data_IF_271971695501
#
_entry.id   IF_271971695501
#
_cell.length_a   1.000
_cell.length_b   1.000
_cell.length_c   1.000
_cell.angle_alpha   90.00
_cell.angle_beta   90.00
_cell.angle_gamma   90.00
#
_symmetry.space_group_name_H-M   'P 1'
#
loop_
_entity.id
_entity.type
_entity.pdbx_description
1 polymer ?
#
# COMPACT_ATOMS: atom_id res chain seq x y z
N UNK A 1 -7.64 38.95 3.82
CA UNK A 1 -7.25 37.40 2.68
C UNK A 1 -8.67 37.09 1.79
N UNK A 2 -8.81 36.99 0.24
CA UNK A 2 -10.33 37.42 0.10
C UNK A 2 -10.42 35.73 -0.76
N UNK A 3 -9.61 35.25 -1.00
CA UNK A 3 -9.84 33.94 -1.56
C UNK A 3 -9.24 32.95 -0.80
N UNK A 4 -9.20 31.54 -0.95
CA UNK A 4 -8.29 30.47 -0.61
C UNK A 4 -8.47 29.23 -2.41
N UNK A 5 -7.46 28.86 -2.71
CA UNK A 5 -7.29 27.76 -3.76
C UNK A 5 -6.67 26.93 -3.48
N UNK A 6 -7.17 25.81 -4.10
CA UNK A 6 -6.32 24.10 -3.73
C UNK A 6 -6.68 23.26 -5.39
N UNK A 7 -5.55 22.77 -5.59
CA UNK A 7 -5.24 21.99 -6.57
C UNK A 7 -5.62 20.54 -6.25
N UNK A 8 -6.76 19.78 -6.50
CA UNK A 8 -7.10 19.08 -6.03
C UNK A 8 -6.79 17.39 -6.69
N UNK A 9 -6.78 17.61 -8.40
CA UNK A 9 -6.41 16.14 -9.28
C UNK A 9 -6.05 16.20 -10.97
N UNK A 10 -5.46 15.78 -11.64
CA UNK A 10 -5.49 15.64 -12.79
C UNK A 10 -5.72 14.72 -13.21
N UNK A 11 -6.36 14.90 -14.54
CA UNK A 11 -6.67 13.56 -15.60
C UNK A 11 -5.37 13.15 -16.19
N UNK A 12 -5.42 11.32 -16.20
CA UNK A 12 -4.02 11.40 -16.35
C UNK A 12 -4.19 9.56 -16.60
N UNK A 13 -3.91 8.75 -17.51
CA UNK A 13 -2.83 9.30 -18.74
C UNK A 13 -3.58 9.76 -20.06
N UNK A 14 -2.97 11.45 -20.66
CA UNK A 14 -3.66 11.89 -21.69
C UNK A 14 -2.90 11.68 -23.06
N UNK A 15 -3.40 12.36 -24.17
CA UNK A 15 -2.66 11.90 -25.73
C UNK A 15 -2.10 13.57 -25.52
N UNK A 16 -1.00 14.08 -26.17
CA UNK A 16 0.14 14.63 -26.60
C UNK A 16 -0.81 15.41 -27.52
N UNK A 17 -0.51 16.53 -27.49
CA UNK A 17 -1.46 17.76 -28.39
C UNK A 17 -3.23 17.65 -27.85
N UNK A 18 -3.49 16.96 -26.73
CA UNK A 18 -4.81 17.53 -26.90
C UNK A 18 -4.92 17.89 -25.27
N UNK A 19 -6.11 18.44 -24.73
CA UNK A 19 -7.02 18.82 -23.42
C UNK A 19 -6.76 18.30 -22.52
N UNK A 20 -6.09 18.37 -21.28
CA UNK A 20 -6.27 17.40 -19.99
C UNK A 20 -7.44 17.98 -19.47
N UNK A 21 -7.99 17.33 -18.40
CA UNK A 21 -9.29 17.82 -17.20
C UNK A 21 -8.33 18.32 -15.82
N UNK A 22 -8.60 19.03 -15.33
CA UNK A 22 -8.11 19.22 -13.67
C UNK A 22 -9.21 19.68 -12.81
N UNK A 23 -8.96 19.12 -11.37
CA UNK A 23 -9.95 19.68 -10.73
C UNK A 23 -9.10 20.91 -9.58
N UNK A 24 -9.68 21.97 -9.35
CA UNK A 24 -9.53 22.80 -8.41
C UNK A 24 -11.16 22.80 -7.16
N UNK A 25 -9.92 23.50 -6.27
CA UNK A 25 -11.48 24.01 -4.68
C UNK A 25 -11.03 25.94 -5.11
N UNK A 26 -11.68 26.26 -5.14
CA UNK A 26 -11.99 27.81 -4.63
C UNK A 26 -12.71 28.06 -4.27
N UNK A 27 -12.55 28.82 -2.81
CA UNK A 27 -13.27 29.69 -1.61
C UNK A 27 -12.95 30.90 -1.55
N UNK A 28 -14.34 31.15 -1.69
CA UNK A 28 -14.50 32.99 -0.87
C UNK A 28 -14.18 33.06 0.94
N UNK A 29 -13.46 34.08 1.00
CA UNK A 29 -12.95 33.83 2.69
C UNK A 29 -14.20 35.57 3.48
N UNK A 30 -14.78 36.07 2.61
CA UNK A 30 -15.85 37.62 2.75
C UNK A 30 -16.65 38.08 2.13
N UNK A 31 -17.64 38.64 3.08
CA UNK A 31 -19.19 38.38 2.14
C UNK A 31 -18.18 39.04 0.64
N UNK A 32 -18.52 38.34 -0.18
CA UNK A 32 -17.64 38.59 -1.71
C UNK A 32 -18.78 38.55 -2.56
N UNK A 33 -19.05 39.42 -3.99
CA UNK A 33 -20.29 38.63 -4.76
C UNK A 33 -20.15 39.50 -6.10
N UNK A 34 -18.66 38.89 -6.60
CA UNK A 34 -18.59 39.05 -7.74
C UNK A 34 -17.88 38.14 -8.72
N UNK A 35 -17.61 38.54 -9.97
CA UNK A 35 -17.21 37.39 -11.29
C UNK A 35 -15.19 37.82 -10.63
N UNK A 36 -14.57 36.07 -10.22
CA UNK A 36 -13.19 36.34 -10.41
C UNK A 36 -12.24 36.02 -11.64
N UNK A 37 -11.18 36.41 -11.75
CA UNK A 37 -10.99 35.59 -12.97
C UNK A 37 -9.82 34.38 -12.05
N UNK A 38 -9.77 33.35 -12.87
CA UNK A 38 -8.90 32.06 -12.54
C UNK A 38 -7.78 31.50 -13.68
N UNK A 39 -6.80 31.81 -13.59
CA UNK A 39 -5.21 31.72 -14.43
C UNK A 39 -4.68 30.31 -14.40
N UNK A 40 -4.60 29.55 -15.13
CA UNK A 40 -3.84 28.36 -14.54
C UNK A 40 -2.72 28.31 -15.73
N UNK A 41 -1.35 27.59 -15.37
CA UNK A 41 -0.42 28.11 -16.00
C UNK A 41 0.35 26.48 -16.16
N UNK A 42 1.33 25.81 -16.87
CA UNK A 42 1.77 24.88 -16.89
C UNK A 42 3.62 25.82 -17.09
N UNK A 43 4.66 25.75 -16.18
CA UNK A 43 5.85 26.60 -16.44
C UNK A 43 6.95 25.41 -16.34
N UNK A 44 8.28 25.45 -16.99
CA UNK A 44 9.27 24.39 -16.86
C UNK A 44 10.58 25.50 -17.44
N UNK A 45 11.22 25.01 -16.08
CA UNK A 45 12.42 26.30 -16.26
C UNK A 45 11.82 28.06 -16.27
N UNK A 46 11.46 27.88 -16.06
CA UNK A 46 11.00 29.81 -16.06
C UNK A 46 10.08 30.27 -17.37
N UNK A 47 9.82 29.30 -18.36
CA UNK A 47 8.74 29.50 -19.02
C UNK A 47 7.29 29.00 -19.27
N UNK A 48 6.63 29.40 -19.58
CA UNK A 48 5.02 28.85 -19.76
C UNK A 48 5.04 28.03 -21.23
N UNK A 49 4.24 27.40 -20.78
CA UNK A 49 4.24 25.98 -21.59
C UNK A 49 3.18 26.12 -22.36
N UNK A 50 2.11 26.01 -21.11
CA UNK A 50 0.96 26.34 -21.58
C UNK A 50 -0.41 27.33 -20.46
N UNK A 51 -1.20 28.18 -21.06
CA UNK A 51 -2.21 29.15 -19.95
C UNK A 51 -3.14 29.24 -20.42
N UNK A 52 -4.00 28.90 -19.40
CA UNK A 52 -5.53 29.04 -20.32
C UNK A 52 -6.15 29.86 -18.77
N UNK A 53 -7.74 30.82 -18.77
CA UNK A 53 -8.10 31.54 -17.62
C UNK A 53 -9.70 31.22 -18.09
N UNK A 54 -10.52 31.05 -17.07
CA UNK A 54 -12.10 31.41 -16.57
C UNK A 54 -12.28 32.46 -15.74
N UNK A 55 -13.60 32.80 -15.84
CA UNK A 55 -14.36 33.41 -15.17
C UNK A 55 -15.48 33.02 -14.44
N UNK A 56 -15.72 32.79 -13.00
CA UNK A 56 -16.09 32.38 -11.96
C UNK A 56 -17.09 33.61 -11.29
N UNK A 57 -18.53 33.54 -11.15
CA UNK A 57 -19.21 33.91 -10.25
C UNK A 57 -18.98 33.43 -8.82
N UNK A 58 -18.17 34.41 -8.08
CA UNK A 58 -17.91 33.64 -6.43
C UNK A 58 -18.86 34.43 -5.33
N UNK A 59 -19.76 33.80 -4.69
CA UNK A 59 -20.57 34.23 -3.37
C UNK A 59 -19.80 34.28 -2.23
N UNK A 60 -20.39 34.52 -1.20
CA UNK A 60 -20.20 35.01 0.09
C UNK A 60 -20.10 34.02 1.00
N UNK A 61 -18.60 33.92 1.28
CA UNK A 61 -18.71 32.71 1.77
C UNK A 61 -18.76 31.42 1.10
N UNK A 62 -18.60 31.55 -0.18
CA UNK A 62 -18.77 30.22 -1.23
C UNK A 62 -17.50 29.35 -1.14
N UNK A 63 -17.66 28.20 -1.59
CA UNK A 63 -16.66 26.89 -1.91
C UNK A 63 -17.36 26.31 -2.98
N UNK A 64 -16.43 25.96 -4.02
CA UNK A 64 -16.94 25.57 -5.18
C UNK A 64 -15.74 24.82 -5.70
N UNK A 65 -15.89 23.48 -5.93
CA UNK A 65 -15.22 22.60 -7.02
C UNK A 65 -15.55 22.91 -8.05
N UNK A 66 -14.50 23.12 -8.86
CA UNK A 66 -14.62 23.53 -10.64
C UNK A 66 -13.70 22.52 -11.25
N UNK A 67 -13.63 22.00 -12.47
CA UNK A 67 -13.32 21.39 -13.37
C UNK A 67 -13.55 21.73 -14.44
N UNK A 68 -11.40 22.07 -14.98
CA UNK A 68 -11.09 23.15 -16.13
C UNK A 68 -10.66 22.11 -17.22
N UNK A 69 -10.24 22.67 -18.38
CA UNK A 69 -9.36 21.92 -18.83
C UNK A 69 -8.20 23.02 -19.51
N UNK A 70 -6.83 22.35 -19.98
CA UNK A 70 -5.39 22.79 -20.26
C UNK A 70 -5.04 22.25 -21.43
N UNK A 71 -4.41 23.02 -22.34
CA UNK A 71 -4.05 22.08 -23.74
C UNK A 71 -2.54 21.50 -23.00
N UNK A 72 -2.25 20.53 -23.39
CA UNK A 72 -1.23 19.52 -23.10
C UNK A 72 -0.01 20.11 -24.86
N UNK A 73 0.97 20.55 -24.82
CA UNK A 73 1.74 20.68 -25.89
C UNK A 73 2.07 19.36 -26.64
N UNK A 74 2.36 18.94 -28.18
CA UNK A 74 2.75 17.90 -28.30
C UNK A 74 4.12 17.52 -28.42
N UNK A 75 4.56 18.55 -28.20
CA UNK A 75 6.47 18.27 -28.17
C UNK A 75 6.73 18.76 -26.76
N UNK A 76 5.94 18.26 -26.21
CA UNK A 76 6.18 18.35 -24.70
C UNK A 76 7.16 17.48 -23.79
N UNK A 77 7.64 17.25 -23.38
CA UNK A 77 9.36 16.09 -23.15
C UNK A 77 8.99 15.90 -21.34
N UNK A 78 9.29 14.69 -21.31
CA UNK A 78 9.51 14.00 -19.29
C UNK A 78 10.03 15.15 -18.78
N UNK A 79 9.31 15.37 -17.71
CA UNK A 79 10.39 16.11 -16.88
C UNK A 79 9.30 16.43 -15.33
N UNK A 80 9.92 17.39 -14.90
CA UNK A 80 9.35 18.29 -13.90
C UNK A 80 8.64 19.27 -14.28
N UNK A 81 7.54 19.85 -13.85
CA UNK A 81 6.95 21.28 -14.43
C UNK A 81 6.12 21.34 -13.00
N UNK A 82 5.68 23.02 -12.94
CA UNK A 82 4.75 24.08 -11.69
C UNK A 82 3.68 24.03 -12.81
N UNK A 83 2.56 23.72 -12.15
CA UNK A 83 1.19 23.89 -12.18
C UNK A 83 1.17 24.26 -11.54
N UNK A 84 0.49 26.11 -11.65
CA UNK A 84 0.11 27.17 -11.10
C UNK A 84 -1.52 27.40 -11.31
N UNK A 85 -2.27 28.01 -10.66
CA UNK A 85 -3.61 28.60 -10.09
C UNK A 85 -3.87 29.65 -9.47
N UNK A 86 -3.79 30.69 -10.64
CA UNK A 86 -4.01 32.26 -9.81
C UNK A 86 -5.62 32.61 -9.78
N UNK A 87 -6.02 32.91 -8.55
CA UNK A 87 -7.26 33.79 -8.73
C UNK A 87 -7.05 35.25 -8.56
N UNK A 88 -7.55 36.31 -9.03
CA UNK A 88 -7.43 37.64 -9.26
C UNK A 88 -8.78 38.72 -9.46
N UNK A 89 -8.95 39.26 -8.40
CA UNK A 89 -9.96 40.03 -8.23
C UNK A 89 -9.48 41.95 -7.58
N UNK A 90 -9.23 42.57 -8.42
CA UNK A 90 -8.91 43.83 -8.58
C UNK A 90 -6.84 43.97 -8.35
N UNK A 91 -6.71 44.29 -7.06
CA UNK A 91 -5.87 44.30 -6.21
C UNK A 91 -5.54 42.99 -5.22
N UNK A 92 -6.48 42.02 -5.26
CA UNK A 92 -6.59 40.56 -4.93
C UNK A 92 -6.12 39.72 -5.28
N UNK A 93 -5.05 38.70 -4.87
CA UNK A 93 -4.71 37.72 -5.98
C UNK A 93 -4.85 36.60 -4.81
N UNK A 94 -4.41 35.32 -5.17
CA UNK A 94 -4.35 34.09 -4.26
C UNK A 94 -3.46 33.32 -4.96
N UNK A 95 -2.91 32.30 -5.11
CA UNK A 95 -2.20 31.34 -5.84
C UNK A 95 -1.87 29.97 -5.24
N UNK A 96 -2.30 28.78 -5.81
CA UNK A 96 -1.76 27.57 -5.37
C UNK A 96 -0.81 27.42 -6.71
N UNK A 97 0.16 26.48 -6.19
CA UNK A 97 1.23 25.79 -7.53
C UNK A 97 1.42 24.24 -6.44
N UNK A 98 1.25 23.41 -7.68
CA UNK A 98 2.06 22.48 -7.62
C UNK A 98 3.22 21.77 -8.13
N UNK A 99 4.20 21.08 -7.26
CA UNK A 99 5.14 20.23 -8.94
C UNK A 99 4.49 19.01 -10.00
N UNK A 100 4.50 18.80 -10.51
CA UNK A 100 4.12 17.92 -11.45
C UNK A 100 4.93 17.38 -12.05
N UNK A 101 4.68 15.87 -12.14
CA UNK A 101 6.33 14.83 -13.07
C UNK A 101 5.18 14.67 -14.10
N UNK A 102 5.78 15.18 -15.43
CA UNK A 102 4.91 14.34 -16.77
C UNK A 102 6.17 13.44 -17.06
N UNK A 103 5.50 11.97 -17.70
CA UNK A 103 6.45 11.04 -18.19
C UNK A 103 5.33 11.24 -19.71
N UNK A 104 6.35 10.74 -20.61
CA UNK A 104 5.96 11.02 -22.07
C UNK A 104 6.50 9.41 -22.48
N UNK A 105 5.18 8.68 -22.81
CA UNK A 105 5.60 7.26 -23.60
C UNK A 105 4.71 7.11 -24.33
N UNK A 106 5.11 6.48 -25.98
CA UNK A 106 3.79 6.33 -27.04
C UNK A 106 3.20 7.62 -27.20
N UNK A 107 3.63 8.48 -27.44
CA UNK A 107 2.79 9.86 -27.46
C UNK A 107 1.57 9.92 -26.22
N UNK A 108 1.66 9.37 -25.51
CA UNK A 108 0.76 9.70 -24.30
C UNK A 108 1.96 9.99 -23.29
N UNK A 109 0.81 11.66 -22.55
CA UNK A 109 1.90 11.94 -21.03
C UNK A 109 0.71 11.49 -19.83
N UNK A 110 1.39 10.66 -19.01
CA UNK A 110 1.24 10.61 -17.62
C UNK A 110 1.70 11.65 -16.60
N UNK A 111 0.76 12.28 -15.81
CA UNK A 111 0.77 13.53 -15.16
C UNK A 111 0.53 12.91 -13.71
N UNK A 112 1.94 13.18 -12.81
CA UNK A 112 2.23 12.30 -11.38
C UNK A 112 2.15 13.97 -10.51
N UNK A 113 0.96 13.76 -9.97
CA UNK A 113 1.20 14.51 -8.49
C UNK A 113 2.21 13.73 -7.70
N UNK A 114 3.86 14.37 -7.70
CA UNK A 114 5.01 13.70 -6.78
C UNK A 114 4.41 13.71 -5.53
N UNK A 115 4.41 12.49 -4.33
CA UNK A 115 4.01 12.54 -3.16
C UNK A 115 5.44 12.68 -2.75
N UNK A 116 5.28 14.00 -2.40
CA UNK A 116 6.67 14.10 -2.19
C UNK A 116 6.91 13.36 -1.18
N UNK A 117 7.86 12.28 -0.89
CA UNK A 117 8.85 12.04 0.20
C UNK A 117 8.12 11.25 1.24
N UNK A 118 6.79 11.59 1.75
CA UNK A 118 6.42 11.42 3.27
C UNK A 118 5.49 10.16 3.36
N UNK A 119 4.88 9.93 1.72
CA UNK A 119 4.20 8.35 1.74
C UNK A 119 5.21 7.58 1.80
N UNK A 120 6.47 7.36 1.14
CA UNK A 120 7.58 6.46 0.67
C UNK A 120 7.93 6.20 2.37
N UNK A 121 8.18 7.45 2.99
CA UNK A 121 8.89 7.65 4.50
C UNK A 121 7.36 6.44 5.47
N UNK A 122 6.51 6.66 5.62
CA UNK A 122 4.99 6.26 5.62
C UNK A 122 5.56 4.92 5.56
N UNK A 123 5.60 4.27 4.43
CA UNK A 123 5.64 2.99 3.87
C UNK A 123 6.98 2.44 4.87
N UNK A 124 8.04 3.39 4.80
CA UNK A 124 9.54 3.08 5.24
C UNK A 124 9.30 2.43 6.50
N UNK A 125 8.75 3.53 7.52
CA UNK A 125 8.32 3.90 9.20
C UNK A 125 7.67 2.38 9.42
N UNK A 126 6.57 1.75 8.74
CA UNK A 126 5.35 0.99 9.12
C UNK A 126 6.16 -0.45 9.22
N UNK A 127 6.88 -0.32 8.09
CA UNK A 127 7.63 -1.71 7.85
C UNK A 127 9.19 -1.87 8.51
N UNK A 128 9.53 -0.99 8.98
CA UNK A 128 10.68 -0.78 10.11
C UNK A 128 10.09 -1.21 11.32
N UNK A 129 8.64 -0.35 11.96
CA UNK A 129 7.87 -0.72 13.18
C UNK A 129 8.05 -2.28 12.86
N UNK A 130 7.47 -2.67 12.19
CA UNK A 130 6.55 -3.65 11.68
C UNK A 130 7.26 -5.14 12.17
N UNK A 131 8.47 -4.93 11.44
CA UNK A 131 9.91 -5.75 11.84
C UNK A 131 10.27 -5.75 13.42
N UNK A 132 10.12 -4.25 14.28
CA UNK A 132 10.90 -4.32 15.51
C UNK A 132 10.01 -5.23 16.15
N UNK A 133 8.54 -4.65 16.21
CA UNK A 133 7.63 -5.47 16.93
C UNK A 133 7.91 -7.38 16.67
N UNK A 134 7.85 -7.71 15.48
CA UNK A 134 8.07 -9.33 14.93
C UNK A 134 9.61 -10.11 15.73
N UNK A 135 10.68 -8.82 15.94
CA UNK A 135 11.44 -9.12 16.62
C UNK A 135 10.83 -9.24 18.32
N UNK A 136 11.12 -8.04 18.57
CA UNK A 136 10.29 -7.93 20.17
C UNK A 136 9.65 -9.20 20.21
N UNK A 137 8.53 -10.28 19.72
CA UNK A 137 7.96 -10.69 19.37
C UNK A 137 8.65 -12.46 20.02
N UNK A 138 9.31 -12.42 18.63
CA UNK A 138 10.23 -13.74 18.68
C UNK A 138 11.22 -13.85 20.20
N UNK A 139 11.63 -12.30 20.74
CA UNK A 139 12.40 -12.48 22.28
C UNK A 139 11.33 -12.87 23.40
N UNK A 140 10.29 -12.13 22.87
CA UNK A 140 9.11 -12.65 24.51
C UNK A 140 8.78 -14.05 24.44
N UNK A 141 8.48 -14.78 23.15
CA UNK A 141 8.30 -16.35 23.27
C UNK A 141 9.20 -16.75 23.14
N UNK A 142 10.42 -16.64 22.88
CA UNK A 142 11.82 -17.39 24.12
C UNK A 142 12.00 -17.01 25.54
N UNK A 143 12.09 -15.75 26.13
CA UNK A 143 11.55 -15.54 27.43
C UNK A 143 10.90 -16.27 27.94
N UNK A 144 9.64 -16.37 27.77
CA UNK A 144 8.66 -17.25 28.36
C UNK A 144 8.95 -18.68 28.85
N UNK A 145 9.75 -19.30 27.98
CA UNK A 145 10.75 -20.74 28.04
C UNK A 145 12.06 -20.03 28.99
N UNK A 146 12.45 -19.17 29.22
CA UNK A 146 13.63 -18.86 29.79
C UNK A 146 14.07 -19.24 31.32
N UNK A 147 12.58 -19.42 32.29
CA UNK A 147 12.87 -19.20 33.46
C UNK A 147 13.89 -20.33 34.18
N UNK A 148 14.26 -21.45 33.51
CA UNK A 148 14.64 -22.52 34.23
C UNK A 148 16.80 -22.92 33.82
N UNK A 149 17.37 -22.04 32.60
CA UNK A 149 18.21 -22.66 32.15
C UNK A 149 18.85 -21.53 31.61
N UNK A 150 20.41 -21.01 32.15
CA UNK A 150 21.29 -20.20 32.24
C UNK A 150 22.34 -21.27 31.23
N UNK A 151 22.15 -21.86 31.95
CA UNK A 151 23.32 -22.99 31.39
C UNK A 151 23.27 -24.15 29.77
N UNK A 152 21.96 -23.97 29.19
CA UNK A 152 21.54 -24.80 28.16
C UNK A 152 21.61 -23.54 26.99
N UNK A 153 22.17 -22.03 27.26
CA UNK A 153 22.00 -21.03 26.40
C UNK A 153 22.90 -21.46 24.87
N UNK A 154 24.00 -21.98 25.11
CA UNK A 154 25.21 -22.16 24.67
C UNK A 154 24.68 -23.61 23.34
N UNK A 155 24.59 -24.56 24.20
CA UNK A 155 23.70 -25.45 23.17
C UNK A 155 22.35 -25.27 22.28
N UNK A 156 21.71 -24.07 22.93
CA UNK A 156 20.17 -24.02 22.66
C UNK A 156 20.59 -22.85 20.99
N UNK A 157 21.83 -22.10 21.40
CA UNK A 157 22.51 -21.03 20.00
C UNK A 157 22.80 -22.04 19.02
N UNK A 158 23.42 -22.89 19.30
CA UNK A 158 23.83 -23.83 17.96
C UNK A 158 22.79 -24.84 17.24
N UNK A 159 21.80 -25.37 18.29
CA UNK A 159 20.39 -25.85 18.14
C UNK A 159 19.76 -24.52 16.77
N UNK A 160 19.69 -23.25 16.92
CA UNK A 160 18.60 -22.64 16.11
C UNK A 160 19.77 -21.94 15.91
N UNK A 161 20.81 -21.62 15.58
CA UNK A 161 21.53 -21.45 14.33
C UNK A 161 21.06 -21.28 13.11
N UNK A 162 20.95 -21.98 12.74
CA UNK A 162 19.91 -22.09 11.35
C UNK A 162 18.68 -21.16 11.16
N UNK A 163 17.59 -21.11 12.37
CA UNK A 163 16.15 -20.80 12.13
C UNK A 163 17.30 -18.64 12.08
N UNK A 164 17.58 -18.18 13.36
CA UNK A 164 18.24 -17.44 13.07
C UNK A 164 19.32 -17.08 11.82
N UNK A 165 19.74 -17.24 11.10
CA UNK A 165 20.48 -17.44 10.15
C UNK A 165 19.80 -17.26 8.69
N UNK A 166 18.72 -18.46 9.05
CA UNK A 166 17.10 -17.81 7.52
C UNK A 166 16.58 -16.77 7.91
N UNK A 167 16.18 -16.16 8.97
CA UNK A 167 15.56 -14.50 9.24
C UNK A 167 16.44 -14.12 8.86
N UNK A 168 17.73 -14.02 8.67
CA UNK A 168 18.67 -12.79 8.46
C UNK A 168 18.71 -12.58 6.94
N UNK A 169 18.42 -14.05 6.35
CA UNK A 169 18.70 -14.18 4.87
C UNK A 169 17.48 -14.01 4.14
N UNK A 170 16.27 -13.86 5.03
CA UNK A 170 15.18 -13.37 4.21
C UNK A 170 15.31 -11.79 4.16
N UNK A 171 15.57 -10.94 5.83
CA UNK A 171 15.77 -9.74 5.70
C UNK A 171 16.76 -9.28 4.63
N UNK A 172 17.48 -9.60 4.69
CA UNK A 172 18.71 -8.87 3.42
C UNK A 172 18.29 -9.30 2.01
N UNK A 173 17.55 -10.58 1.97
CA UNK A 173 16.81 -10.78 0.76
C UNK A 173 15.77 -10.03 0.43
N UNK A 174 14.91 -9.28 1.20
CA UNK A 174 13.64 -8.71 1.09
C UNK A 174 14.38 -6.88 0.91
N UNK A 175 15.26 -6.66 1.78
CA UNK A 175 16.52 -5.57 1.68
C UNK A 175 17.16 -5.34 0.20
N UNK A 176 17.30 -6.35 -0.38
CA UNK A 176 17.88 -6.24 -1.78
C UNK A 176 16.82 -6.07 -2.71
N UNK A 177 15.72 -7.16 -2.85
CA UNK A 177 14.83 -7.20 -3.78
C UNK A 177 13.93 -5.47 -3.68
N UNK A 178 14.18 -4.86 -2.59
CA UNK A 178 13.38 -3.32 -2.32
C UNK A 178 14.18 -2.73 -3.22
N UNK A 179 15.89 -2.69 -2.96
CA UNK A 179 16.80 -1.95 -3.47
C UNK A 179 16.68 -2.14 -4.95
N UNK A 180 16.50 -2.92 -5.27
CA UNK A 180 17.07 -3.49 -6.75
C UNK A 180 15.66 -3.13 -7.38
N UNK A 181 14.62 -2.75 -6.60
CA UNK A 181 13.35 -2.34 -7.47
C UNK A 181 12.21 -3.56 -7.95
N UNK A 182 13.50 -5.02 -7.86
CA UNK A 182 12.17 -6.11 -7.92
C UNK A 182 10.61 -6.01 -7.67
N UNK A 183 10.32 -5.22 -6.34
CA UNK A 183 8.64 -4.87 -6.33
C UNK A 183 8.08 -4.07 -7.72
N UNK A 184 9.01 -3.00 -7.99
CA UNK A 184 8.63 -2.31 -9.01
C UNK A 184 8.40 -3.14 -10.40
N UNK A 185 9.14 -3.99 -11.06
CA UNK A 185 8.98 -5.02 -11.44
C UNK A 185 7.61 -5.99 -11.64
N UNK A 186 7.84 -7.00 -10.60
CA UNK A 186 6.78 -7.71 -9.89
C UNK A 186 5.18 -7.09 -10.15
N UNK A 187 5.17 -5.65 -9.82
CA UNK A 187 3.88 -4.96 -9.53
C UNK A 187 3.52 -4.44 -10.96
N UNK A 188 4.37 -4.10 -12.36
CA UNK A 188 3.93 -4.02 -13.03
C UNK A 188 3.81 -5.21 -13.85
N UNK A 189 4.39 -6.09 -13.91
CA UNK A 189 4.04 -7.43 -14.50
C UNK A 189 3.00 -8.16 -13.54
N UNK A 190 2.64 -7.99 -12.53
CA UNK A 190 1.19 -8.23 -11.66
C UNK A 190 -0.01 -7.47 -11.99
N UNK A 191 -0.19 -6.35 -12.73
CA UNK A 191 -0.93 -5.35 -12.79
C UNK A 191 -1.29 -5.23 -14.41
N UNK A 192 -0.30 -6.48 -15.63
CA UNK A 192 -0.50 -6.51 -16.91
C UNK A 192 -1.25 -7.85 -16.55
N UNK A 193 -1.39 -9.17 -15.60
CA UNK A 193 -2.15 -9.68 -15.53
C UNK A 193 -3.98 -9.34 -15.41
N UNK A 194 -4.59 -9.70 -16.65
CA UNK A 194 -5.96 -9.53 -16.26
C UNK A 194 -6.66 -9.75 -15.10
N UNK A 195 -6.61 -9.80 -14.38
CA UNK A 195 -6.99 -9.95 -13.02
C UNK A 195 -8.59 -9.98 -12.92
N UNK A 196 -9.27 -9.48 -13.71
CA UNK A 196 -11.11 -9.90 -13.52
C UNK A 196 -11.29 -11.44 -14.31
N UNK A 197 -10.36 -11.72 -15.08
CA UNK A 197 -10.10 -13.55 -15.59
C UNK A 197 -9.16 -14.22 -14.61
N UNK A 198 -8.76 -13.85 -13.70
CA UNK A 198 -7.46 -14.71 -13.30
C UNK A 198 -8.49 -14.86 -11.58
N UNK A 199 -9.12 -13.92 -11.05
CA UNK A 199 -9.56 -13.48 -10.01
C UNK A 199 -10.23 -14.81 -9.20
N UNK A 200 -11.33 -15.23 -10.28
CA UNK A 200 -12.36 -16.12 -9.44
C UNK A 200 -11.21 -17.60 -9.21
N UNK A 201 -10.14 -17.80 -9.72
CA UNK A 201 -9.75 -18.83 -10.03
C UNK A 201 -8.72 -19.19 -8.79
N UNK A 202 -8.09 -17.48 -8.50
CA UNK A 202 -7.47 -17.76 -7.19
C UNK A 202 -8.45 -17.80 -5.78
N UNK A 203 -9.95 -17.19 -6.16
CA UNK A 203 -10.54 -17.54 -4.88
C UNK A 203 -11.28 -18.71 -4.89
N UNK A 204 -10.89 -19.61 -5.78
CA UNK A 204 -10.98 -20.87 -5.87
C UNK A 204 -10.01 -21.54 -4.88
N UNK A 205 -8.65 -21.25 -5.69
CA UNK A 205 -7.41 -22.11 -5.40
C UNK A 205 -7.03 -21.40 -3.70
N UNK A 206 -7.36 -20.49 -3.27
CA UNK A 206 -7.45 -20.02 -1.96
C UNK A 206 -8.34 -20.53 -1.18
N UNK A 207 -9.52 -20.82 -1.41
CA UNK A 207 -10.72 -21.67 -0.64
C UNK A 207 -10.32 -23.24 -1.07
N UNK A 208 -9.67 -23.70 -1.59
CA UNK A 208 -9.35 -25.35 -1.65
C UNK A 208 -7.73 -25.35 -0.44
N UNK A 209 -7.23 -24.47 -0.80
CA UNK A 209 -6.06 -24.33 0.67
C UNK A 209 -6.17 -24.24 2.07
N UNK A 210 -7.43 -23.59 1.73
CA UNK A 210 -8.30 -22.98 3.62
C UNK A 210 -9.00 -24.63 3.36
N UNK A 211 -9.76 -25.10 2.63
CA UNK A 211 -10.42 -26.29 2.92
C UNK A 211 -9.55 -27.74 3.49
N UNK A 212 -8.70 -27.66 2.72
CA UNK A 212 -7.55 -28.38 3.10
C UNK A 212 -6.66 -28.32 4.29
N UNK A 213 -6.27 -27.06 4.47
CA UNK A 213 -5.92 -27.10 6.16
C UNK A 213 -6.61 -27.09 7.52
N UNK A 214 -8.15 -26.86 7.00
CA UNK A 214 -9.22 -27.27 8.01
C UNK A 214 -9.30 -28.70 8.25
N UNK A 215 -9.25 -29.62 7.32
CA UNK A 215 -9.46 -31.02 6.98
C UNK A 215 -7.95 -31.16 7.24
N UNK A 216 -6.64 -31.24 7.80
CA UNK A 216 -5.73 -31.94 7.95
C UNK A 216 -6.07 -31.32 9.55
N UNK A 217 -6.44 -30.02 10.22
CA UNK A 217 -6.71 -30.34 11.85
C UNK A 217 -7.57 -31.15 11.98
N UNK A 218 -8.70 -31.01 10.89
CA UNK A 218 -9.69 -31.97 11.39
C UNK A 218 -8.96 -33.37 12.05
N UNK A 219 -8.14 -34.08 10.91
CA UNK A 219 -7.52 -35.16 10.92
C UNK A 219 -6.63 -35.97 12.48
N UNK A 220 -5.87 -34.73 12.62
CA UNK A 220 -5.16 -34.27 13.83
C UNK A 220 -5.75 -33.99 14.75
N UNK A 221 -7.14 -33.64 15.26
CA UNK A 221 -7.73 -33.58 15.89
C UNK A 221 -8.50 -34.99 16.50
N UNK A 222 -8.91 -35.67 15.66
CA UNK A 222 -9.35 -37.07 15.38
C UNK A 222 -8.50 -37.85 16.18
N UNK A 223 -7.18 -38.35 15.26
CA UNK A 223 -5.73 -39.14 16.25
C UNK A 223 -5.84 -38.63 17.20
N UNK A 224 -6.12 -37.15 17.69
CA UNK A 224 -5.93 -36.72 19.39
C UNK A 224 -6.80 -37.52 20.12
N UNK A 225 -8.19 -37.72 19.47
CA UNK A 225 -9.40 -38.13 20.69
C UNK A 225 -9.18 -39.48 20.59
N UNK A 226 -9.11 -40.67 19.47
CA UNK A 226 -9.01 -41.83 19.35
C UNK A 226 -7.91 -42.42 20.31
N UNK A 227 -7.08 -41.65 20.20
CA UNK A 227 -5.99 -41.79 21.60
C UNK A 227 -5.98 -41.81 23.02
N UNK A 228 -7.04 -40.67 23.23
CA UNK A 228 -7.57 -41.08 24.31
C UNK A 228 -8.89 -42.07 24.47
N UNK A 229 -8.82 -43.16 23.53
CA UNK A 229 -9.90 -43.90 24.27
C UNK A 229 -9.30 -45.11 24.43
N UNK A 230 -8.54 -44.96 25.15
CA UNK A 230 -7.61 -46.09 25.78
C UNK A 230 -8.83 -47.14 26.17
N UNK A 231 -9.10 -48.10 25.30
CA UNK A 231 -10.24 -49.05 25.95
C UNK A 231 -9.55 -49.82 27.39
N UNK A 232 -10.46 -49.64 28.04
CA UNK A 232 -9.73 -50.17 29.67
C UNK A 232 -9.35 -51.93 29.02
N UNK A 233 -8.27 -51.83 29.67
CA UNK A 233 -7.71 -53.57 29.40
C UNK A 233 -8.98 -54.38 30.10
N UNK A 234 -9.55 -55.07 29.61
CA UNK A 234 -10.56 -56.13 30.14
C UNK A 234 -9.39 -57.13 31.03
N UNK A 235 -9.31 -57.23 32.57
CA UNK A 235 -8.69 -57.89 33.54
C UNK A 235 -9.14 -59.32 33.14
N UNK A 236 -8.76 -60.10 31.85
CA UNK A 236 -9.46 -61.55 31.79
C UNK A 236 -8.82 -62.02 33.21
N UNK A 237 -9.56 -62.24 34.42
CA UNK A 237 -9.60 -63.42 35.26
C UNK A 237 -9.09 -64.32 34.70
N UNK A 238 -7.89 -64.92 34.69
CA UNK A 238 -7.94 -66.54 34.66
C UNK A 238 -8.88 -67.07 35.78
N UNK A 239 -9.61 -67.65 35.24
CA UNK A 239 -9.90 -68.64 36.32
C UNK A 239 -8.89 -70.19 36.62
N UNK A 240 -8.36 -69.93 36.96
CA UNK A 240 -7.58 -71.48 38.04
C UNK A 240 -9.39 -72.43 37.89
N UNK A 241 -8.66 -73.19 36.76
CA UNK A 241 -10.02 -74.18 36.94
C UNK A 241 -9.14 -75.26 38.10
N UNK A 242 -9.97 -75.05 39.12
CA UNK A 242 -9.41 -76.04 40.42
C UNK A 242 -9.80 -77.75 39.37
N UNK A 243 -8.69 -78.12 39.27
CA UNK A 243 -8.85 -79.60 39.03
C UNK A 243 -8.72 -80.41 40.53
N UNK A 244 -9.72 -80.09 41.10
CA UNK A 244 -10.08 -81.82 42.19
C UNK A 244 -9.52 -82.90 41.69
N UNK A 245 -8.51 -83.45 42.26
CA UNK A 245 -8.09 -84.86 42.77
C UNK A 245 -9.28 -85.68 43.26
N UNK A 246 -9.88 -86.34 43.82
CA UNK A 246 -9.94 -87.29 44.18
C UNK A 246 -11.18 -88.06 43.96
#
# INVERSE_FOLDING_TARGET
KLFDIEILDFESPIPLGEFFSFAYLIKGMADFNHDVEVNFQIEKDGEVISSGKDTIYLGSFDEKTKTSKLFLPSDITSGKYIFSITVSYEHYTAESHRTIEISVEEGRASIGILPEARRRLGIILILAGLSTVLLLFIIYLQRKKVKSMIIEEQRWMKKHKISILTFFLFVILGTLAYYCGVFKILANWISSIPWRTILPYIYYGVGALITLAILIILVIFLKKKLKRIKIPKIKIRRVKVQTEKI
#
